data_IF_684997425249
#
_entry.id   IF_684997425249
#
_cell.length_a   1.000
_cell.length_b   1.000
_cell.length_c   1.000
_cell.angle_alpha   90.00
_cell.angle_beta   90.00
_cell.angle_gamma   90.00
#
_symmetry.space_group_name_H-M   'P 1'
#
loop_
_entity.id
_entity.type
_entity.pdbx_description
1 polymer ?
#
# COMPACT_ATOMS: atom_id res chain seq x y z
N UNK A 1 -60.09 9.52 2.05
CA UNK A 1 -59.28 8.95 1.48
C UNK A 1 -57.96 9.59 1.65
N UNK A 2 -56.94 9.27 1.93
CA UNK A 2 -55.90 10.09 2.26
C UNK A 2 -54.77 9.38 1.00
N UNK A 3 -54.24 10.26 0.20
CA UNK A 3 -53.17 9.99 -0.78
C UNK A 3 -51.97 9.88 0.26
N UNK A 4 -51.19 8.64 0.39
CA UNK A 4 -50.04 8.70 0.78
C UNK A 4 -48.80 8.94 0.02
N UNK A 5 -48.62 10.15 -0.26
CA UNK A 5 -47.41 11.01 -1.02
C UNK A 5 -45.97 10.64 -0.17
N UNK A 6 -44.99 9.28 -0.33
CA UNK A 6 -44.05 9.20 -0.38
C UNK A 6 -42.71 10.34 -0.50
N UNK A 7 -42.72 10.75 0.03
CA UNK A 7 -41.31 11.86 0.31
C UNK A 7 -40.13 10.86 0.42
N UNK A 8 -39.51 10.22 -0.88
CA UNK A 8 -38.28 9.85 -0.64
C UNK A 8 -37.12 10.58 -0.06
N UNK A 9 -37.06 10.58 1.12
CA UNK A 9 -35.57 11.17 1.89
C UNK A 9 -34.37 10.54 1.24
N UNK A 10 -33.16 11.34 1.31
CA UNK A 10 -31.96 10.84 0.39
C UNK A 10 -31.87 9.28 0.53
N UNK A 11 -31.83 8.49 0.04
CA UNK A 11 -31.43 7.59 0.21
C UNK A 11 -29.95 6.79 1.16
N UNK A 12 -29.56 5.90 2.26
CA UNK A 12 -28.81 5.79 3.37
C UNK A 12 -27.88 5.67 2.97
N UNK A 13 -27.18 5.55 1.68
CA UNK A 13 -25.76 6.02 1.31
C UNK A 13 -25.22 5.19 -0.27
N UNK A 14 -25.87 6.07 -1.26
CA UNK A 14 -25.27 5.70 -2.59
C UNK A 14 -24.03 4.79 -2.48
N UNK A 15 -23.79 3.58 -2.65
CA UNK A 15 -22.66 3.27 -2.67
C UNK A 15 -22.31 3.10 -3.81
N UNK A 16 -20.72 3.76 -4.61
CA UNK A 16 -20.06 4.09 -5.70
C UNK A 16 -19.68 2.80 -5.90
N UNK A 17 -19.46 2.07 -7.03
CA UNK A 17 -18.41 0.86 -7.65
C UNK A 17 -17.48 1.57 -8.01
N UNK A 18 -16.05 0.52 -7.53
CA UNK A 18 -14.46 1.73 -7.71
C UNK A 18 -14.80 1.76 -9.22
N UNK A 19 -15.13 1.06 -10.41
CA UNK A 19 -15.48 1.68 -11.53
C UNK A 19 -15.94 2.81 -12.04
N UNK A 20 -17.08 2.88 -10.95
CA UNK A 20 -17.95 4.10 -11.56
C UNK A 20 -17.15 5.64 -10.97
N UNK A 21 -16.50 5.44 -9.92
CA UNK A 21 -15.60 6.01 -9.31
C UNK A 21 -14.46 6.66 -9.81
N UNK A 22 -13.95 5.85 -10.88
CA UNK A 22 -12.70 5.93 -11.50
C UNK A 22 -12.87 6.88 -12.84
N UNK A 23 -14.39 6.49 -13.74
CA UNK A 23 -14.66 6.96 -14.57
C UNK A 23 -15.11 8.50 -13.92
N UNK A 24 -15.86 8.82 -13.41
CA UNK A 24 -15.94 10.18 -12.48
C UNK A 24 -14.75 10.87 -11.86
N UNK A 25 -13.55 10.61 -11.61
CA UNK A 25 -12.21 11.22 -11.25
C UNK A 25 -11.58 11.30 -12.67
N UNK A 26 -11.97 10.70 -13.91
CA UNK A 26 -11.28 10.49 -14.85
C UNK A 26 -11.71 11.69 -16.07
N UNK A 27 -12.79 11.69 -16.01
CA UNK A 27 -13.33 12.78 -16.60
C UNK A 27 -13.37 14.61 -15.49
N UNK A 28 -12.83 14.54 -14.22
CA UNK A 28 -12.78 15.16 -14.07
C UNK A 28 -11.07 16.05 -13.70
N UNK A 29 -10.67 15.04 -14.49
CA UNK A 29 -9.04 15.26 -14.78
C UNK A 29 -8.79 15.69 -16.40
N UNK A 30 -9.63 15.55 -17.13
CA UNK A 30 -9.67 16.20 -18.40
C UNK A 30 -9.47 17.78 -18.40
N UNK A 31 -8.49 18.07 -19.25
CA UNK A 31 -8.15 19.52 -19.41
C UNK A 31 -9.37 20.15 -19.88
N UNK A 32 -9.97 21.56 -19.27
CA UNK A 32 -10.72 22.21 -19.06
C UNK A 32 -12.27 21.76 -17.98
N UNK A 33 -12.01 20.46 -17.63
CA UNK A 33 -13.38 19.90 -17.00
C UNK A 33 -13.59 20.74 -15.57
N UNK A 34 -14.57 21.41 -15.52
CA UNK A 34 -15.01 21.99 -14.41
C UNK A 34 -15.64 21.01 -13.01
N UNK A 35 -15.44 20.42 -12.50
CA UNK A 35 -15.10 19.86 -11.00
C UNK A 35 -17.31 19.70 -10.92
N UNK A 36 -17.56 20.70 -10.67
CA UNK A 36 -19.37 20.85 -10.18
C UNK A 36 -19.83 20.57 -11.30
N UNK A 37 -19.38 20.40 -12.69
CA UNK A 37 -20.66 20.14 -13.74
C UNK A 37 -20.17 18.99 -13.96
N UNK A 38 -19.02 18.23 -13.93
CA UNK A 38 -18.81 16.60 -13.65
C UNK A 38 -19.97 16.52 -12.65
N UNK A 39 -19.91 16.35 -11.59
CA UNK A 39 -20.53 16.18 -10.30
C UNK A 39 -22.26 16.69 -10.13
N UNK A 40 -22.58 17.35 -10.85
CA UNK A 40 -24.07 17.42 -11.24
C UNK A 40 -24.45 16.44 -12.48
N UNK A 41 -23.83 15.56 -13.09
CA UNK A 41 -24.08 14.95 -14.65
C UNK A 41 -23.75 14.00 -13.70
N UNK A 42 -23.16 13.13 -13.09
CA UNK A 42 -23.21 11.96 -12.10
C UNK A 42 -24.50 12.36 -10.96
N UNK A 43 -24.52 13.32 -10.32
CA UNK A 43 -25.87 13.05 -9.39
C UNK A 43 -24.76 12.62 -7.82
N UNK A 44 -23.72 13.51 -7.73
CA UNK A 44 -22.23 13.69 -6.84
C UNK A 44 -22.21 14.71 -6.36
N UNK A 45 -21.88 15.19 -4.96
CA UNK A 45 -21.93 15.92 -4.27
C UNK A 45 -20.04 16.54 -4.46
N UNK A 46 -19.95 17.80 -5.21
CA UNK A 46 -18.36 17.84 -5.68
C UNK A 46 -17.36 17.70 -4.72
N UNK A 47 -17.70 17.80 -3.35
CA UNK A 47 -16.35 17.58 -2.35
C UNK A 47 -16.23 15.66 -2.34
N UNK A 48 -17.20 14.98 -2.84
CA UNK A 48 -16.36 13.61 -3.02
C UNK A 48 -15.93 13.51 -4.04
N UNK A 49 -16.07 13.92 -5.23
CA UNK A 49 -15.05 14.03 -6.62
C UNK A 49 -13.59 14.95 -5.80
N UNK A 50 -13.46 15.92 -5.14
CA UNK A 50 -12.43 16.33 -4.91
C UNK A 50 -11.34 15.51 -4.09
N UNK A 51 -12.41 14.65 -2.43
CA UNK A 51 -11.94 13.91 -2.50
C UNK A 51 -11.47 12.77 -3.11
N UNK A 52 -11.93 11.98 -3.45
CA UNK A 52 -11.62 11.01 -4.69
C UNK A 52 -10.25 11.68 -5.78
N UNK A 53 -10.17 12.88 -6.52
CA UNK A 53 -9.19 13.42 -7.00
C UNK A 53 -7.93 12.99 -6.03
N UNK A 54 -7.91 13.62 -4.85
CA UNK A 54 -6.97 13.07 -3.92
C UNK A 54 -6.58 11.93 -3.37
N UNK A 55 -7.10 10.74 -3.69
CA UNK A 55 -7.39 9.23 -3.03
C UNK A 55 -6.41 8.92 -4.11
N UNK A 56 -7.03 9.15 -5.32
CA UNK A 56 -6.36 8.62 -6.83
C UNK A 56 -4.67 9.03 -7.06
N UNK A 57 -4.42 10.24 -6.69
CA UNK A 57 -3.24 11.30 -6.81
C UNK A 57 -2.18 10.61 -5.52
N UNK A 58 -2.65 9.98 -4.48
CA UNK A 58 -2.43 9.00 -2.87
C UNK A 58 -1.69 7.43 -3.99
N UNK A 59 -2.82 7.24 -4.33
CA UNK A 59 -2.93 6.01 -4.85
C UNK A 59 -1.73 6.20 -5.80
N UNK A 60 -1.62 6.89 -6.89
CA UNK A 60 -0.42 7.11 -8.05
C UNK A 60 0.82 7.38 -7.45
N UNK A 61 0.93 8.01 -6.31
CA UNK A 61 2.05 8.40 -5.70
C UNK A 61 2.74 7.11 -4.74
N UNK A 62 1.83 6.38 -4.09
CA UNK A 62 2.07 4.73 -3.57
C UNK A 62 2.80 3.94 -4.38
N UNK A 63 1.63 3.94 -5.70
CA UNK A 63 1.97 2.69 -6.82
C UNK A 63 3.00 3.20 -7.84
N UNK A 64 3.35 4.64 -8.02
CA UNK A 64 4.94 4.67 -8.74
C UNK A 64 6.12 4.57 -7.15
N UNK A 65 6.73 4.08 -7.32
CA UNK A 65 7.71 3.89 -6.59
C UNK A 65 8.41 5.28 -5.87
N UNK A 66 9.02 5.40 -5.32
CA UNK A 66 9.14 6.73 -4.88
C UNK A 66 10.43 7.36 -6.07
N UNK A 67 9.47 8.40 -6.36
CA UNK A 67 10.51 9.64 -7.75
C UNK A 67 11.58 10.01 -7.39
N UNK A 68 12.81 8.89 -7.31
CA UNK A 68 14.29 9.34 -6.81
C UNK A 68 14.51 9.83 -7.89
N UNK A 69 15.09 11.01 -7.65
CA UNK A 69 15.52 11.90 -8.97
C UNK A 69 17.04 11.39 -8.95
N UNK A 70 18.17 11.18 -9.99
CA UNK A 70 19.16 10.63 -9.49
C UNK A 70 19.94 11.95 -9.30
N UNK A 71 20.38 11.62 -7.93
CA UNK A 71 21.44 12.52 -7.67
C UNK A 71 23.06 11.87 -7.13
N UNK A 72 23.54 12.07 -8.22
CA UNK A 72 25.18 12.23 -8.38
C UNK A 72 25.82 12.08 -6.88
N UNK A 73 25.94 11.22 -5.92
CA UNK A 73 26.95 11.58 -4.92
C UNK A 73 28.76 11.32 -5.26
N UNK A 74 29.40 12.06 -5.81
CA UNK A 74 30.85 12.35 -5.92
C UNK A 74 31.05 12.52 -4.71
N UNK A 75 31.31 11.08 -3.62
CA UNK A 75 31.69 11.10 -2.41
C UNK A 75 31.79 9.79 -1.48
N UNK A 76 31.32 8.70 -1.80
CA UNK A 76 31.32 7.79 -1.43
C UNK A 76 31.97 6.21 -1.79
N UNK A 77 33.37 6.45 -2.85
CA UNK A 77 34.01 5.95 -2.13
C UNK A 77 34.65 5.08 -0.81
N UNK A 78 33.92 4.04 -0.42
CA UNK A 78 34.36 3.66 0.48
C UNK A 78 33.16 2.61 1.27
N UNK A 79 31.76 2.81 0.73
CA UNK A 79 30.76 1.93 1.41
C UNK A 79 30.72 0.81 0.75
N UNK A 80 31.64 -0.54 1.40
CA UNK A 80 31.48 -2.01 0.89
C UNK A 80 29.45 -2.28 1.41
N UNK A 81 29.18 -2.90 0.77
CA UNK A 81 27.73 -3.63 0.59
C UNK A 81 27.90 -4.23 2.39
N UNK A 82 27.30 -3.50 3.18
CA UNK A 82 26.96 -4.37 4.63
C UNK A 82 26.09 -5.49 4.19
N UNK A 83 26.56 -6.54 4.33
CA UNK A 83 25.65 -7.60 3.95
C UNK A 83 24.84 -7.91 5.32
N UNK A 84 24.10 -6.99 5.85
CA UNK A 84 22.96 -6.57 7.15
C UNK A 84 21.75 -8.01 6.36
N UNK A 85 22.72 -9.16 6.52
CA UNK A 85 21.11 -10.48 6.37
C UNK A 85 21.17 -11.37 7.84
N UNK A 86 19.97 -10.94 9.06
CA UNK A 86 20.28 -12.14 9.21
C UNK A 86 19.16 -13.02 9.04
N UNK A 87 19.44 -14.63 9.27
CA UNK A 87 18.58 -15.81 9.17
C UNK A 87 18.28 -16.30 10.25
N UNK A 88 16.51 -16.07 10.79
CA UNK A 88 16.04 -16.71 12.43
C UNK A 88 15.36 -17.89 11.92
N UNK A 89 15.98 -19.17 12.62
CA UNK A 89 15.48 -20.51 12.42
C UNK A 89 15.17 -20.58 13.90
N UNK A 90 13.28 -20.63 13.84
CA UNK A 90 12.69 -21.50 14.16
C UNK A 90 12.33 -22.62 15.04
N UNK A 91 12.51 -23.52 16.04
CA UNK A 91 13.13 -24.84 15.98
C UNK A 91 11.71 -25.48 17.32
N UNK A 92 10.68 -25.36 16.84
CA UNK A 92 9.94 -25.54 17.63
C UNK A 92 9.06 -24.56 18.66
N UNK A 93 8.55 -24.70 19.70
CA UNK A 93 7.38 -23.61 20.28
C UNK A 93 8.50 -22.71 21.31
N UNK A 94 10.05 -22.94 21.77
CA UNK A 94 10.49 -22.58 22.54
C UNK A 94 11.90 -22.42 22.21
N UNK A 95 12.75 -22.62 20.78
CA UNK A 95 13.67 -22.14 20.66
C UNK A 95 13.88 -21.56 19.17
N UNK A 96 15.08 -20.29 19.09
CA UNK A 96 15.39 -19.69 18.12
C UNK A 96 16.80 -19.56 18.19
N UNK A 97 16.93 -19.33 16.86
CA UNK A 97 18.44 -19.74 16.33
C UNK A 97 18.18 -18.59 15.44
N UNK A 98 19.26 -17.52 15.63
CA UNK A 98 19.73 -16.19 14.74
C UNK A 98 20.85 -16.05 13.84
N UNK A 99 20.94 -16.43 12.93
CA UNK A 99 22.30 -16.42 12.24
C UNK A 99 22.88 -15.09 11.69
N UNK A 100 23.67 -14.24 11.64
CA UNK A 100 24.30 -13.20 10.93
C UNK A 100 24.86 -13.45 9.75
N UNK A 101 25.24 -12.65 9.13
CA UNK A 101 26.23 -12.76 7.86
C UNK A 101 27.69 -13.06 7.81
N UNK A 102 28.41 -13.41 8.77
CA UNK A 102 29.63 -13.45 9.99
C UNK A 102 29.98 -15.11 10.33
N UNK A 103 28.95 -15.88 10.20
CA UNK A 103 28.61 -16.90 10.88
C UNK A 103 29.21 -17.93 9.95
N UNK A 104 30.54 -18.75 10.62
CA UNK A 104 30.74 -20.04 9.52
C UNK A 104 30.27 -20.77 9.82
N UNK A 105 30.06 -21.99 8.35
CA UNK A 105 28.96 -22.96 7.90
C UNK A 105 29.46 -23.87 8.88
N UNK A 106 30.21 -24.75 8.80
CA UNK A 106 30.69 -25.98 9.72
C UNK A 106 29.86 -25.66 11.25
N UNK A 107 30.74 -24.52 11.77
CA UNK A 107 29.87 -23.90 13.28
C UNK A 107 28.67 -23.90 13.21
N UNK A 108 27.93 -23.33 12.55
CA UNK A 108 26.41 -23.54 12.46
C UNK A 108 25.93 -24.43 12.45
N UNK A 109 26.31 -25.43 11.06
CA UNK A 109 25.69 -26.92 10.93
C UNK A 109 25.94 -27.85 12.31
N UNK A 110 27.18 -27.78 13.08
CA UNK A 110 27.56 -28.46 14.38
C UNK A 110 26.50 -27.88 15.52
N UNK A 111 26.11 -26.78 15.50
CA UNK A 111 25.27 -26.42 16.01
C UNK A 111 23.49 -27.19 15.87
N UNK A 112 23.13 -26.84 14.57
CA UNK A 112 22.11 -27.21 13.93
C UNK A 112 22.02 -28.56 14.47
N UNK A 113 22.74 -29.96 14.51
CA UNK A 113 23.06 -31.15 14.42
C UNK A 113 22.94 -31.42 15.76
N UNK A 114 23.47 -30.59 16.70
CA UNK A 114 23.36 -30.59 18.02
C UNK A 114 21.44 -30.78 18.44
N UNK A 115 20.98 -29.31 18.01
CA UNK A 115 19.94 -29.07 18.68
C UNK A 115 18.70 -29.81 17.79
N UNK A 116 18.85 -31.06 16.80
CA UNK A 116 18.08 -31.67 16.72
C UNK A 116 18.40 -32.94 16.89
N UNK A 117 18.88 -32.93 18.03
CA UNK A 117 18.93 -33.94 18.86
C UNK A 117 18.28 -33.70 20.39
N UNK A 118 17.89 -32.64 20.63
CA UNK A 118 17.38 -32.40 21.56
C UNK A 118 15.88 -32.02 21.89
N UNK A 119 15.62 -32.13 20.47
CA UNK A 119 13.94 -31.75 20.15
C UNK A 119 13.48 -33.68 20.31
N UNK A 120 13.52 -34.57 20.12
CA UNK A 120 13.59 -35.71 20.40
C UNK A 120 13.01 -36.61 21.33
#
# INVERSE_FOLDING_TARGET
MATVAVLSGPERRRRWSPSEKKRIVEESLVAGSVVAAVARRHDVHPNLVHHWRRQAKQAAATGGGLKLLPMSLSGLLGMEPRTAGSIEIELGAALRVRVDARVDEAALGRVLRALGSVGR
#
